data_IF_391516362802
#
_entry.id   IF_391516362802
#
_cell.length_a   1.000
_cell.length_b   1.000
_cell.length_c   1.000
_cell.angle_alpha   90.00
_cell.angle_beta   90.00
_cell.angle_gamma   90.00
#
_symmetry.space_group_name_H-M   'P 1'
#
loop_
_entity.id
_entity.type
_entity.pdbx_description
1 polymer ?
#
# COMPACT_ATOMS: atom_id res chain seq x y z
N UNK A 1 29.01 49.62 -1.07
CA UNK A 1 29.05 48.85 -2.24
C UNK A 1 30.00 47.39 -1.97
N UNK A 2 28.92 46.17 -2.00
CA UNK A 2 27.44 46.74 -2.53
C UNK A 2 27.85 44.84 -3.71
N UNK A 3 27.78 44.20 -2.84
CA UNK A 3 27.44 42.34 -3.21
C UNK A 3 26.80 41.29 -2.29
N UNK A 4 25.69 40.97 -2.26
CA UNK A 4 24.42 40.44 -3.68
C UNK A 4 23.81 39.26 -2.97
N UNK A 5 23.13 39.15 -2.06
CA UNK A 5 22.50 38.04 -1.59
C UNK A 5 21.64 37.87 -2.95
N UNK A 6 21.82 36.51 -3.10
CA UNK A 6 20.45 36.17 -4.36
C UNK A 6 19.76 34.33 -2.99
N UNK A 7 18.93 35.15 -2.68
CA UNK A 7 17.94 33.94 -1.81
C UNK A 7 17.18 33.39 -2.97
N UNK A 8 17.40 32.27 -3.14
CA UNK A 8 16.09 31.70 -3.89
C UNK A 8 15.16 31.45 -3.29
N UNK A 9 13.89 32.37 -4.00
CA UNK A 9 12.36 31.86 -3.87
C UNK A 9 12.01 30.56 -4.26
N UNK A 10 11.57 29.84 -3.66
CA UNK A 10 11.14 28.61 -3.90
C UNK A 10 9.36 29.00 -4.17
N UNK A 11 8.87 28.05 -5.20
CA UNK A 11 7.59 28.42 -5.99
C UNK A 11 6.84 28.17 -4.76
N UNK A 12 5.90 29.67 -4.98
CA UNK A 12 4.60 30.42 -3.99
C UNK A 12 3.16 29.58 -3.88
N UNK A 13 2.67 29.52 -2.98
CA UNK A 13 1.03 28.32 -3.30
C UNK A 13 0.30 28.50 -4.03
N UNK A 14 0.45 27.79 -4.53
CA UNK A 14 -1.05 26.98 -5.13
C UNK A 14 -2.37 27.39 -4.64
N UNK A 15 -3.01 28.77 -4.94
CA UNK A 15 -4.24 29.34 -4.69
C UNK A 15 -5.32 28.31 -4.70
N UNK A 16 -5.74 27.73 -4.31
CA UNK A 16 -7.16 26.95 -4.01
C UNK A 16 -8.16 27.64 -4.01
N UNK A 17 -8.49 28.45 -5.51
CA UNK A 17 -9.99 29.29 -4.96
C UNK A 17 -10.63 28.59 -6.22
N UNK A 18 -11.97 28.74 -6.08
CA UNK A 18 -13.08 29.02 -7.18
C UNK A 18 -12.94 27.40 -7.80
N UNK A 19 -13.74 25.78 -7.47
CA UNK A 19 -14.27 24.71 -8.37
C UNK A 19 -15.56 24.84 -7.69
N UNK A 20 -15.96 25.20 -9.17
CA UNK A 20 -17.80 25.18 -9.61
C UNK A 20 -18.35 24.45 -8.65
N UNK A 21 -19.60 25.05 -8.14
CA UNK A 21 -20.52 24.92 -7.87
C UNK A 21 -21.21 23.87 -8.56
N UNK A 22 -21.06 22.60 -9.01
CA UNK A 22 -22.06 22.42 -10.05
C UNK A 22 -23.48 22.19 -8.90
N UNK A 23 -24.27 22.25 -9.45
CA UNK A 23 -25.63 21.86 -8.70
C UNK A 23 -26.23 20.52 -8.46
N UNK A 24 -25.17 20.13 -6.68
CA UNK A 24 -25.70 19.22 -6.42
C UNK A 24 -26.78 18.50 -6.29
N UNK A 25 -27.41 17.74 -6.84
CA UNK A 25 -28.89 17.03 -7.20
C UNK A 25 -29.36 16.66 -5.92
N UNK A 26 -28.25 16.15 -5.40
CA UNK A 26 -28.62 15.49 -3.66
C UNK A 26 -27.74 16.11 -2.89
N UNK A 27 -28.29 16.24 -1.38
CA UNK A 27 -27.71 16.19 -0.36
C UNK A 27 -26.25 15.52 -0.20
N UNK A 28 -25.20 15.50 -0.08
CA UNK A 28 -23.93 15.15 0.04
C UNK A 28 -24.16 14.26 1.66
N UNK A 29 -23.54 12.84 1.47
CA UNK A 29 -23.37 12.53 2.83
C UNK A 29 -22.49 12.91 3.80
N UNK A 30 -22.62 13.46 5.09
CA UNK A 30 -22.22 13.31 6.02
C UNK A 30 -20.76 12.25 6.50
N UNK A 31 -19.69 12.81 6.10
CA UNK A 31 -18.56 11.61 6.53
C UNK A 31 -17.78 12.12 7.63
N UNK A 32 -17.51 11.15 7.99
CA UNK A 32 -16.69 11.86 9.69
C UNK A 32 -15.27 10.69 8.89
N UNK A 33 -13.52 11.41 9.46
CA UNK A 33 -12.75 11.08 9.06
C UNK A 33 -11.92 10.89 10.19
N UNK A 34 -11.45 9.36 10.12
CA UNK A 34 -10.65 9.13 11.94
C UNK A 34 -9.46 8.52 11.16
N UNK A 35 -8.45 9.07 11.71
CA UNK A 35 -7.31 8.45 12.19
C UNK A 35 -6.41 9.14 10.56
N UNK A 36 -6.79 10.37 9.96
CA UNK A 36 -6.31 10.46 8.90
C UNK A 36 -5.16 11.67 8.95
N UNK A 37 -4.18 11.98 8.59
CA UNK A 37 -3.36 13.15 8.59
C UNK A 37 -4.02 14.34 8.85
N UNK A 38 -3.78 15.98 8.60
CA UNK A 38 -4.10 16.50 8.00
C UNK A 38 -4.41 17.68 6.74
N UNK A 39 -2.89 16.61 6.23
CA UNK A 39 -2.52 16.99 5.04
C UNK A 39 -3.90 16.37 3.85
N UNK A 40 -4.13 15.09 4.54
CA UNK A 40 -5.20 14.75 3.19
C UNK A 40 -6.21 15.25 3.27
N UNK A 41 -6.64 16.70 3.44
CA UNK A 41 -7.61 17.11 2.77
C UNK A 41 -7.94 17.25 1.09
N UNK A 42 -6.99 16.86 0.72
CA UNK A 42 -7.43 16.58 -1.17
C UNK A 42 -8.62 15.41 -1.15
N UNK A 43 -8.78 14.27 -0.18
CA UNK A 43 -9.40 13.37 -0.51
C UNK A 43 -11.00 14.48 -0.29
N UNK A 44 -11.15 15.45 -0.46
CA UNK A 44 -12.82 15.95 -0.65
C UNK A 44 -12.67 16.55 -2.39
N UNK A 45 -11.76 16.52 -2.74
CA UNK A 45 -12.09 15.80 -4.71
C UNK A 45 -12.32 14.91 -5.12
N UNK A 46 -11.75 13.82 -3.89
CA UNK A 46 -12.36 12.49 -4.71
C UNK A 46 -13.63 11.70 -4.27
N UNK A 47 -14.06 12.24 -3.41
CA UNK A 47 -15.65 12.60 -2.52
C UNK A 47 -16.47 13.78 -2.90
N UNK A 48 -16.56 14.00 -3.95
CA UNK A 48 -17.30 15.53 -4.10
C UNK A 48 -18.76 15.00 -3.58
N UNK A 49 -18.90 14.31 -3.73
CA UNK A 49 -20.69 13.93 -2.99
C UNK A 49 -20.42 13.59 -1.45
N UNK A 50 -19.76 13.62 -1.02
CA UNK A 50 -19.43 13.78 0.73
C UNK A 50 -19.21 15.32 1.33
N UNK A 51 -19.31 15.22 2.13
CA UNK A 51 -19.09 16.55 2.92
C UNK A 51 -18.41 15.67 4.16
N UNK A 52 -16.51 15.76 3.77
CA UNK A 52 -15.83 15.37 4.77
C UNK A 52 -15.55 15.87 6.01
N UNK A 53 -15.48 15.39 7.36
CA UNK A 53 -15.73 16.11 8.50
C UNK A 53 -14.20 15.06 9.50
N UNK A 54 -12.92 15.92 9.21
CA UNK A 54 -11.95 15.30 10.12
C UNK A 54 -11.61 15.71 11.00
N UNK A 55 -12.12 14.51 12.03
CA UNK A 55 -11.81 14.80 13.45
C UNK A 55 -10.14 14.69 13.85
N UNK A 56 -9.99 15.30 14.97
CA UNK A 56 -8.85 15.22 15.40
C UNK A 56 -8.13 14.12 15.75
N UNK A 57 -6.68 13.51 15.18
CA UNK A 57 -5.96 12.64 15.77
C UNK A 57 -6.36 12.10 17.20
N UNK A 58 -5.75 13.55 18.61
CA UNK A 58 -6.13 12.76 19.73
C UNK A 58 -7.37 13.42 20.37
N UNK A 59 -8.30 13.33 19.80
CA UNK A 59 -9.32 13.05 19.73
C UNK A 59 -9.68 12.44 21.21
N UNK A 60 -10.22 12.97 22.52
CA UNK A 60 -10.61 11.51 23.28
C UNK A 60 -12.11 11.48 23.74
N UNK A 61 -12.20 10.32 24.39
CA UNK A 61 -13.91 10.02 24.62
C UNK A 61 -14.64 11.32 24.99
N UNK A 62 -14.11 11.99 25.89
CA UNK A 62 -15.40 13.04 26.39
C UNK A 62 -15.29 14.45 25.71
N UNK A 63 -14.19 14.98 24.95
CA UNK A 63 -13.96 15.29 23.62
C UNK A 63 -14.69 15.21 22.41
N UNK A 64 -15.12 13.99 22.13
CA UNK A 64 -15.88 13.29 21.26
C UNK A 64 -17.34 13.41 21.55
N UNK A 65 -17.50 12.93 22.78
CA UNK A 65 -19.45 13.00 22.86
C UNK A 65 -19.53 14.80 23.24
N UNK A 66 -19.13 15.80 23.86
CA UNK A 66 -19.17 17.02 24.37
C UNK A 66 -19.39 17.73 22.31
N UNK A 67 -18.53 17.23 21.77
CA UNK A 67 -18.15 18.18 20.45
C UNK A 67 -19.28 17.53 19.14
N UNK A 68 -19.25 16.31 19.37
CA UNK A 68 -19.40 15.16 18.37
C UNK A 68 -20.66 14.68 17.81
N UNK A 69 -20.81 13.63 19.18
CA UNK A 69 -21.40 12.43 19.02
C UNK A 69 -23.27 12.95 18.82
N UNK A 70 -23.61 14.23 19.20
CA UNK A 70 -24.89 14.48 19.33
C UNK A 70 -25.03 14.98 17.51
N UNK A 71 -24.02 15.84 16.96
CA UNK A 71 -24.21 16.22 15.39
C UNK A 71 -24.31 14.97 14.93
N UNK A 72 -23.35 13.64 15.15
CA UNK A 72 -23.51 12.57 14.10
C UNK A 72 -25.06 11.89 14.29
N UNK A 73 -25.41 11.89 15.50
CA UNK A 73 -26.64 11.65 15.80
C UNK A 73 -27.77 12.24 15.22
N UNK A 74 -28.01 12.85 15.10
CA UNK A 74 -28.54 13.96 14.24
C UNK A 74 -28.61 13.82 13.01
N UNK A 75 -27.58 13.23 12.69
CA UNK A 75 -27.70 13.06 10.99
C UNK A 75 -27.66 11.71 10.03
N UNK A 76 -28.92 11.35 10.20
CA UNK A 76 -29.46 9.82 9.27
C UNK A 76 -28.44 9.07 8.93
N UNK A 77 -28.02 10.01 7.64
CA UNK A 77 -27.24 9.41 6.69
C UNK A 77 -25.67 9.15 7.11
N UNK A 78 -25.12 9.84 8.17
CA UNK A 78 -23.57 10.22 8.95
C UNK A 78 -22.95 8.52 8.72
N UNK A 79 -22.07 8.38 8.10
CA UNK A 79 -20.63 7.63 7.96
C UNK A 79 -19.33 7.93 8.52
N UNK A 80 -18.58 7.03 8.58
CA UNK A 80 -17.30 7.18 9.08
C UNK A 80 -16.19 6.68 8.19
N UNK A 81 -14.74 7.52 7.78
CA UNK A 81 -13.84 7.00 7.03
C UNK A 81 -13.02 6.61 8.14
N UNK A 82 -12.33 5.75 8.13
CA UNK A 82 -10.97 5.24 9.30
C UNK A 82 -10.03 4.57 8.86
N UNK A 83 -9.12 5.62 8.87
CA UNK A 83 -7.38 5.16 8.38
C UNK A 83 -7.39 3.56 8.86
N UNK A 84 -7.10 2.86 7.92
CA UNK A 84 -6.56 1.21 8.30
C UNK A 84 -7.29 1.09 9.50
N UNK A 85 -6.25 0.42 10.58
CA UNK A 85 -7.02 0.88 12.21
C UNK A 85 -6.55 2.12 13.42
N UNK A 86 -6.35 3.16 12.34
CA UNK A 86 -6.07 4.10 13.45
C UNK A 86 -7.00 5.35 14.14
N UNK A 87 -8.63 4.19 13.91
CA UNK A 87 -9.20 5.29 14.99
C UNK A 87 -9.39 4.28 16.24
N UNK A 88 -9.21 5.03 17.24
CA UNK A 88 -9.75 4.90 18.94
C UNK A 88 -11.30 4.03 18.51
N UNK A 89 -10.51 2.93 19.54
CA UNK A 89 -11.96 1.55 19.79
C UNK A 89 -12.95 2.47 20.20
N UNK A 90 -13.58 3.76 21.11
CA UNK A 90 -14.93 4.06 21.41
C UNK A 90 -15.47 4.72 20.26
N UNK A 91 -14.93 4.82 19.15
CA UNK A 91 -15.44 6.00 18.20
C UNK A 91 -16.19 4.64 16.77
N UNK A 92 -14.80 3.59 17.02
CA UNK A 92 -15.69 2.36 15.99
C UNK A 92 -17.07 1.64 16.88
N UNK A 93 -16.95 1.30 18.60
CA UNK A 93 -17.70 1.20 19.40
C UNK A 93 -18.74 2.22 18.90
N UNK A 94 -19.44 3.44 19.19
CA UNK A 94 -19.78 4.32 18.95
C UNK A 94 -20.65 4.24 17.92
N UNK A 95 -20.26 4.28 16.25
CA UNK A 95 -20.60 4.04 15.13
C UNK A 95 -21.50 2.97 15.19
N UNK A 96 -20.87 1.58 15.57
CA UNK A 96 -21.45 0.25 15.49
C UNK A 96 -22.66 0.65 16.40
N UNK A 97 -22.49 1.13 17.41
CA UNK A 97 -24.17 1.29 18.38
C UNK A 97 -25.15 2.25 17.99
N UNK A 98 -25.07 2.97 16.83
CA UNK A 98 -25.71 3.55 16.13
C UNK A 98 -25.61 3.33 14.79
N UNK A 99 -25.42 2.26 14.25
CA UNK A 99 -25.87 1.96 13.39
C UNK A 99 -25.47 2.51 12.12
N UNK A 100 -24.47 3.16 12.12
CA UNK A 100 -23.41 4.25 11.26
C UNK A 100 -22.59 3.09 10.70
N UNK A 101 -22.70 2.99 9.03
CA UNK A 101 -21.26 3.05 8.17
C UNK A 101 -20.32 3.31 8.60
N UNK A 102 -19.06 2.00 8.24
CA UNK A 102 -17.76 2.58 8.53
C UNK A 102 -17.13 1.75 7.39
N UNK A 103 -16.53 2.74 6.96
CA UNK A 103 -15.16 2.33 5.64
C UNK A 103 -14.38 2.73 6.28
N UNK A 104 -12.81 1.76 5.50
CA UNK A 104 -11.71 1.64 6.47
C UNK A 104 -10.92 1.63 4.72
N UNK A 105 -10.23 3.06 5.22
CA UNK A 105 -9.66 3.15 3.84
C UNK A 105 -7.97 3.06 4.31
N UNK A 106 -7.17 3.13 2.58
CA UNK A 106 -6.06 2.75 2.98
C UNK A 106 -5.49 3.10 1.57
N UNK A 107 -3.77 3.42 1.40
CA UNK A 107 -3.38 3.60 0.40
C UNK A 107 -3.84 2.35 -0.70
N UNK A 108 -3.97 2.43 -2.13
CA UNK A 108 -3.93 1.78 -2.98
C UNK A 108 -2.60 0.77 -3.19
N UNK A 109 -2.49 -0.19 -4.01
CA UNK A 109 -1.70 -1.02 -4.45
C UNK A 109 -0.35 -0.39 -5.32
N UNK A 110 -0.89 0.99 -5.62
CA UNK A 110 -0.17 2.10 -6.95
C UNK A 110 -0.68 3.16 -6.08
N UNK A 111 0.16 3.67 -5.53
CA UNK A 111 0.51 4.51 -5.00
C UNK A 111 0.50 6.17 -5.81
N UNK A 112 1.57 6.43 -5.88
CA UNK A 112 2.43 7.66 -6.12
C UNK A 112 3.99 7.49 -6.88
N UNK A 113 4.21 8.64 -7.57
CA UNK A 113 5.89 8.69 -8.30
C UNK A 113 6.56 8.49 -6.75
N UNK A 114 6.60 9.26 -5.99
CA UNK A 114 7.15 10.10 -4.64
C UNK A 114 6.43 8.74 -3.67
N UNK A 115 7.78 8.61 -2.62
CA UNK A 115 7.62 7.81 -1.36
C UNK A 115 6.07 8.93 -0.12
N UNK A 116 5.54 7.62 -0.08
CA UNK A 116 4.13 8.50 1.52
C UNK A 116 4.83 9.68 2.15
N UNK A 117 6.10 9.28 2.75
CA UNK A 117 6.81 9.67 3.54
C UNK A 117 7.10 11.45 2.47
N UNK A 118 6.70 12.15 1.79
CA UNK A 118 6.58 13.52 1.13
C UNK A 118 5.79 14.11 1.01
N UNK A 119 4.51 13.72 1.51
CA UNK A 119 3.04 13.98 1.50
C UNK A 119 2.30 14.25 -0.10
N UNK A 120 3.03 13.48 -0.77
CA UNK A 120 2.42 13.00 -1.89
C UNK A 120 0.73 12.62 -2.48
N UNK A 121 -0.32 13.30 -2.90
CA UNK A 121 -1.25 12.30 -2.73
C UNK A 121 -1.76 11.17 -3.07
N UNK A 122 -2.07 10.73 -2.83
CA UNK A 122 -2.05 8.70 -3.06
C UNK A 122 -3.48 9.26 -4.36
N UNK A 123 -2.78 8.21 -5.67
CA UNK A 123 -3.38 8.25 -6.96
C UNK A 123 -4.65 6.98 -6.66
N UNK A 124 -4.62 5.67 -6.15
CA UNK A 124 -4.97 4.78 -5.23
C UNK A 124 -5.62 4.53 -4.06
N UNK A 125 -6.34 4.31 -3.45
CA UNK A 125 -6.98 3.78 -2.20
C UNK A 125 -8.20 2.76 -2.42
N UNK A 126 -8.12 1.81 -1.19
CA UNK A 126 -9.02 1.11 -0.94
C UNK A 126 -10.25 1.34 0.12
N UNK A 127 -11.30 0.92 -0.01
CA UNK A 127 -12.29 1.49 0.71
C UNK A 127 -13.18 0.12 0.98
N UNK A 128 -13.03 -0.39 2.25
CA UNK A 128 -13.56 -1.94 3.11
C UNK A 128 -14.60 -1.42 3.77
N UNK A 129 -15.86 -2.41 3.36
CA UNK A 129 -16.62 -1.96 4.35
C UNK A 129 -16.52 -3.57 5.58
N UNK A 130 -15.65 -4.13 5.47
CA UNK A 130 -15.38 -5.60 6.56
C UNK A 130 -14.40 -5.04 6.95
N UNK A 131 -13.00 -4.86 6.62
CA UNK A 131 -11.55 -5.40 7.39
C UNK A 131 -10.66 -4.75 6.07
N UNK A 132 -9.84 -3.58 6.61
CA UNK A 132 -8.23 -3.68 5.61
C UNK A 132 -7.94 -4.81 4.78
N UNK A 133 -7.39 -5.17 3.32
CA UNK A 133 -6.75 -6.17 3.08
C UNK A 133 -5.71 -7.00 3.56
N UNK A 134 -4.84 -6.20 4.49
CA UNK A 134 -3.41 -6.83 4.88
C UNK A 134 -4.16 -7.80 6.41
N UNK A 135 -5.65 -7.91 6.95
CA UNK A 135 -6.01 -8.33 8.52
C UNK A 135 -6.85 -9.65 7.54
N UNK A 136 -5.34 -10.80 7.89
CA UNK A 136 -5.98 -12.25 8.05
C UNK A 136 -6.30 -12.42 9.09
N UNK A 137 -7.06 -12.28 10.12
CA UNK A 137 -7.86 -12.39 11.23
C UNK A 137 -9.50 -12.31 11.29
N UNK A 138 -10.31 -11.79 9.84
CA UNK A 138 -11.33 -12.24 9.93
C UNK A 138 -11.43 -12.38 7.96
N UNK A 139 -12.43 -12.24 7.49
CA UNK A 139 -12.89 -12.01 5.94
C UNK A 139 -12.84 -10.46 5.35
N UNK A 140 -12.29 -10.04 4.75
CA UNK A 140 -12.46 -8.94 3.82
C UNK A 140 -12.84 -8.75 2.51
N UNK A 141 -13.51 -7.82 1.78
CA UNK A 141 -13.98 -7.30 0.79
C UNK A 141 -12.86 -7.80 -0.46
N UNK A 142 -11.60 -7.44 -0.12
CA UNK A 142 -10.97 -8.07 -1.10
C UNK A 142 -10.67 -9.91 -1.34
N UNK A 143 -10.97 -10.11 -0.14
CA UNK A 143 -10.87 -11.97 -0.08
C UNK A 143 -12.18 -12.49 -0.59
N UNK A 144 -13.50 -11.66 -0.36
CA UNK A 144 -14.67 -12.40 -0.98
C UNK A 144 -14.30 -11.65 -2.58
N UNK A 145 -13.66 -10.96 -2.73
CA UNK A 145 -14.01 -10.63 -4.59
C UNK A 145 -13.10 -11.77 -4.99
N UNK A 146 -11.75 -12.31 -4.39
CA UNK A 146 -10.93 -13.17 -5.06
C UNK A 146 -11.66 -14.54 -4.62
N UNK A 147 -12.26 -14.91 -3.63
CA UNK A 147 -12.94 -16.46 -3.28
C UNK A 147 -14.22 -16.61 -4.29
N UNK A 148 -15.26 -15.62 -4.25
CA UNK A 148 -16.37 -15.53 -5.08
C UNK A 148 -16.82 -15.34 -6.70
N UNK A 149 -15.97 -14.15 -6.87
CA UNK A 149 -15.88 -13.57 -8.16
C UNK A 149 -15.94 -14.46 -9.60
N UNK A 150 -16.45 -14.92 -10.26
CA UNK A 150 -16.12 -16.09 -11.49
C UNK A 150 -15.33 -15.10 -12.58
N UNK A 151 -14.07 -15.56 -12.16
CA UNK A 151 -13.24 -15.24 -13.50
C UNK A 151 -13.05 -15.77 -14.89
N UNK A 152 -13.41 -16.93 -15.24
CA UNK A 152 -13.52 -18.15 -16.03
C UNK A 152 -14.91 -17.54 -17.19
N UNK A 153 -15.88 -17.13 -16.13
CA UNK A 153 -16.88 -16.44 -17.62
C UNK A 153 -16.48 -14.91 -17.55
N UNK A 154 -15.12 -14.41 -17.04
CA UNK A 154 -14.67 -13.30 -17.43
C UNK A 154 -13.49 -13.21 -18.15
N UNK A 155 -13.59 -13.49 -19.40
CA UNK A 155 -11.71 -13.71 -19.72
C UNK A 155 -11.31 -12.21 -20.44
N UNK A 156 -12.25 -11.51 -20.64
CA UNK A 156 -12.23 -10.50 -20.92
C UNK A 156 -11.02 -9.34 -19.78
N UNK A 157 -11.90 -9.55 -18.80
CA UNK A 157 -10.70 -9.03 -17.82
C UNK A 157 -9.71 -9.66 -17.46
N UNK A 158 -9.73 -10.91 -17.74
CA UNK A 158 -7.88 -11.72 -17.52
C UNK A 158 -7.05 -11.36 -18.83
N UNK A 159 -7.43 -11.26 -19.88
CA UNK A 159 -6.68 -10.36 -21.24
C UNK A 159 -6.29 -9.06 -20.12
N UNK A 160 -7.60 -7.85 -19.93
CA UNK A 160 -6.97 -6.69 -18.98
C UNK A 160 -6.26 -7.02 -18.01
N UNK A 161 -6.32 -7.60 -17.28
CA UNK A 161 -4.84 -7.88 -16.18
C UNK A 161 -3.75 -8.29 -16.43
N UNK A 162 -3.69 -9.17 -17.49
CA UNK A 162 -2.41 -9.28 -18.24
C UNK A 162 -1.89 -8.16 -18.87
N UNK A 163 -2.32 -7.46 -19.48
CA UNK A 163 -1.45 -6.13 -20.28
C UNK A 163 -1.53 -5.34 -19.12
N UNK A 164 -2.29 -4.93 -18.39
CA UNK A 164 -1.45 -4.02 -17.46
C UNK A 164 -0.75 -4.78 -16.51
N UNK A 165 -0.28 -5.87 -16.12
CA UNK A 165 0.95 -6.63 -15.91
C UNK A 165 1.86 -5.88 -16.53
N UNK A 166 1.89 -6.60 -17.61
CA UNK A 166 2.82 -6.17 -19.05
C UNK A 166 3.46 -4.69 -19.24
N UNK A 167 2.33 -3.75 -18.49
CA UNK A 167 2.52 -2.83 -18.86
C UNK A 167 3.28 -2.20 -17.45
N UNK A 168 3.01 -2.29 -16.54
CA UNK A 168 3.41 -2.14 -15.27
C UNK A 168 5.07 -2.36 -15.16
N UNK A 169 5.27 -3.82 -15.35
CA UNK A 169 6.51 -4.33 -15.06
C UNK A 169 7.81 -3.16 -16.30
N UNK A 170 6.94 -3.20 -17.39
CA UNK A 170 7.52 -2.37 -18.65
C UNK A 170 8.16 -1.35 -18.24
N UNK A 171 7.33 0.06 -17.38
CA UNK A 171 7.18 1.24 -16.92
C UNK A 171 7.98 1.05 -15.27
N UNK A 172 8.64 -0.01 -15.23
CA UNK A 172 9.07 -0.40 -13.72
C UNK A 172 8.51 0.31 -12.45
N UNK A 173 6.62 0.32 -12.64
CA UNK A 173 5.81 1.00 -11.66
C UNK A 173 6.00 -0.55 -10.39
N UNK A 174 6.14 0.50 -9.03
CA UNK A 174 5.99 0.18 -8.07
C UNK A 174 5.13 0.62 -7.34
N UNK A 175 4.74 0.26 -5.82
CA UNK A 175 4.24 1.33 -5.17
C UNK A 175 4.74 2.83 -4.88
N UNK A 176 6.19 2.63 -4.59
CA UNK A 176 7.52 3.98 -4.83
C UNK A 176 8.08 3.86 -5.87
N UNK A 177 8.26 5.26 -6.74
CA UNK A 177 9.15 4.94 -7.97
C UNK A 177 10.20 6.25 -7.79
N UNK A 178 10.74 5.64 -7.03
CA UNK A 178 12.27 6.62 -6.56
C UNK A 178 13.47 5.76 -6.57
N UNK A 179 14.04 6.69 -7.79
CA UNK A 179 15.75 6.71 -7.27
C UNK A 179 16.49 6.68 -8.73
N UNK A 180 17.68 7.24 -8.72
CA UNK A 180 19.10 7.48 -9.80
C UNK A 180 19.26 5.67 -10.52
N UNK A 181 19.52 6.08 -11.43
CA UNK A 181 20.26 4.60 -11.48
C UNK A 181 21.43 3.60 -10.61
N UNK A 182 20.92 2.31 -10.46
CA UNK A 182 21.91 1.36 -9.91
C UNK A 182 22.34 0.50 -10.49
N UNK A 183 23.44 0.64 -10.62
CA UNK A 183 24.38 -0.61 -11.20
C UNK A 183 24.14 -1.77 -9.86
N UNK A 184 23.39 -2.80 -10.43
CA UNK A 184 22.71 -3.85 -9.91
C UNK A 184 24.05 -4.91 -9.96
N UNK A 185 24.68 -5.36 -11.15
CA UNK A 185 25.84 -5.96 -10.67
C UNK A 185 27.14 -6.04 -9.62
N UNK A 186 27.09 -4.38 -9.76
CA UNK A 186 28.05 -3.91 -8.69
C UNK A 186 27.53 -4.15 -7.22
N UNK A 187 26.28 -4.21 -7.00
CA UNK A 187 25.34 -4.27 -5.78
C UNK A 187 25.65 -5.87 -5.60
N UNK A 188 25.14 -6.62 -5.94
CA UNK A 188 24.82 -8.21 -5.92
C UNK A 188 26.02 -9.00 -6.33
N UNK A 189 26.96 -8.32 -6.99
CA UNK A 189 28.11 -9.49 -7.58
C UNK A 189 27.63 -9.64 -8.42
N UNK A 190 28.03 -10.55 -9.73
CA UNK A 190 27.99 -11.38 -10.96
C UNK A 190 27.27 -12.84 -10.35
N UNK A 191 25.94 -13.24 -10.95
CA UNK A 191 25.20 -14.03 -10.37
C UNK A 191 26.70 -15.54 -10.79
N UNK A 192 26.66 -16.64 -9.48
CA UNK A 192 26.93 -17.59 -9.64
C UNK A 192 26.34 -19.06 -9.64
N UNK A 193 24.97 -18.40 -9.03
CA UNK A 193 24.23 -19.46 -8.47
C UNK A 193 22.76 -18.90 -7.93
N UNK A 194 21.62 -19.53 -7.26
CA UNK A 194 20.14 -19.02 -7.15
C UNK A 194 20.83 -18.17 -6.36
N UNK A 195 19.53 -17.00 -6.62
CA UNK A 195 19.34 -15.95 -5.80
C UNK A 195 18.59 -15.87 -5.24
N UNK A 196 18.53 -15.47 -3.92
CA UNK A 196 17.08 -15.46 -2.68
C UNK A 196 17.26 -13.91 -2.33
N UNK A 197 16.08 -13.26 -2.77
CA UNK A 197 15.87 -11.64 -2.07
C UNK A 197 14.89 -11.94 -0.83
N UNK A 198 15.46 -11.53 0.43
CA UNK A 198 14.46 -10.92 1.83
C UNK A 198 14.42 -9.65 1.71
N UNK A 199 12.90 -9.54 1.85
CA UNK A 199 12.18 -8.54 1.69
C UNK A 199 12.00 -7.87 3.22
N UNK A 200 12.81 -6.94 3.89
CA UNK A 200 12.31 -6.45 4.78
C UNK A 200 11.48 -5.73 4.87
N UNK A 201 10.39 -5.46 6.39
CA UNK A 201 9.30 -4.90 6.82
C UNK A 201 9.81 -3.79 7.69
N UNK A 202 8.75 -2.77 8.30
CA UNK A 202 8.63 -2.18 9.42
C UNK A 202 8.31 -3.39 10.08
N UNK A 203 8.73 -3.82 11.43
CA UNK A 203 8.20 -4.52 12.79
C UNK A 203 6.97 -4.68 12.89
N UNK A 204 6.35 -3.45 13.43
CA UNK A 204 5.51 -2.71 14.06
C UNK A 204 4.23 -2.59 12.77
N UNK A 205 4.11 -2.66 11.64
CA UNK A 205 3.34 -2.57 10.65
C UNK A 205 2.12 -3.19 10.60
N UNK A 206 0.83 -2.32 10.48
CA UNK A 206 -0.41 -3.37 10.90
C UNK A 206 -0.39 -4.10 9.73
N UNK A 207 -0.25 -4.25 8.62
CA UNK A 207 0.43 -5.75 8.37
C UNK A 207 0.67 -6.90 8.47
N UNK A 208 1.81 -6.92 9.55
CA UNK A 208 2.42 -7.73 10.05
C UNK A 208 1.76 -8.28 11.43
N UNK A 209 0.80 -7.15 11.91
CA UNK A 209 0.73 -7.29 13.30
C UNK A 209 -1.07 -8.16 13.02
N UNK A 210 -1.63 -8.16 11.69
CA UNK A 210 -3.04 -8.02 11.36
C UNK A 210 -3.07 -9.25 10.69
N UNK A 211 -1.43 -9.73 9.77
CA UNK A 211 -1.04 -10.82 8.83
C UNK A 211 -0.46 -11.88 9.27
N UNK A 212 -0.09 -12.01 10.56
CA UNK A 212 0.90 -13.17 11.35
C UNK A 212 0.20 -13.23 12.47
N UNK A 213 0.04 -14.70 12.51
CA UNK A 213 -0.40 -15.03 13.82
C UNK A 213 0.64 -15.06 14.65
N UNK A 214 1.88 -15.32 14.52
CA UNK A 214 3.03 -15.10 15.53
C UNK A 214 3.81 -14.10 14.88
N UNK A 215 3.88 -13.54 15.79
CA UNK A 215 5.05 -12.27 15.62
C UNK A 215 6.42 -12.75 14.60
N UNK A 216 6.63 -12.27 13.87
CA UNK A 216 7.76 -12.62 12.84
C UNK A 216 9.14 -11.26 12.79
N UNK A 217 9.91 -11.62 13.28
CA UNK A 217 11.03 -10.48 12.84
C UNK A 217 12.13 -10.85 11.02
N UNK A 218 12.44 -9.26 11.00
CA UNK A 218 12.76 -9.73 9.66
C UNK A 218 14.56 -10.68 9.85
N UNK A 219 14.80 -10.36 10.84
CA UNK A 219 16.02 -10.89 10.95
C UNK A 219 15.42 -12.77 11.06
N UNK A 220 14.60 -13.11 11.85
CA UNK A 220 14.29 -14.75 11.75
C UNK A 220 13.79 -14.77 10.11
N UNK A 221 13.63 -14.05 9.08
CA UNK A 221 13.32 -14.25 7.79
C UNK A 221 14.62 -14.41 6.93
N UNK A 222 15.57 -13.84 7.84
CA UNK A 222 16.54 -13.80 6.97
C UNK A 222 17.42 -15.51 7.14
N UNK A 223 17.56 -15.69 8.69
CA UNK A 223 17.59 -17.19 9.28
C UNK A 223 17.01 -18.07 8.25
N UNK A 224 15.57 -18.43 7.87
CA UNK A 224 14.75 -19.08 7.32
C UNK A 224 15.33 -18.89 6.04
N UNK A 225 15.49 -18.21 5.16
CA UNK A 225 15.65 -18.07 4.00
C UNK A 225 17.17 -18.42 3.72
N UNK A 226 18.10 -18.21 4.36
CA UNK A 226 19.67 -19.14 4.73
C UNK A 226 19.56 -20.94 4.73
N UNK A 227 18.89 -21.30 5.78
CA UNK A 227 18.93 -22.14 5.96
C UNK A 227 18.12 -23.45 5.37
N UNK A 228 17.12 -22.78 4.14
CA UNK A 228 16.55 -23.67 3.38
C UNK A 228 17.28 -23.25 1.89
N UNK A 229 18.21 -22.82 1.80
CA UNK A 229 19.05 -22.01 0.33
C UNK A 229 20.31 -22.60 0.85
N UNK A 230 20.91 -23.39 1.21
CA UNK A 230 21.95 -23.28 2.05
C UNK A 230 23.34 -22.84 0.82
N UNK A 231 23.16 -23.07 -0.60
CA UNK A 231 23.76 -22.60 -1.61
C UNK A 231 23.69 -21.62 -2.67
N UNK A 232 22.70 -21.07 -1.95
CA UNK A 232 22.17 -19.57 -2.80
C UNK A 232 22.92 -18.06 -2.30
N UNK A 233 23.07 -17.50 -2.76
CA UNK A 233 23.26 -16.38 -2.84
C UNK A 233 21.91 -15.52 -2.12
N UNK A 234 21.77 -15.65 -0.39
CA UNK A 234 20.70 -14.78 0.06
C UNK A 234 20.97 -12.96 0.64
N UNK A 235 20.38 -12.61 -0.47
CA UNK A 235 20.38 -11.06 -0.23
C UNK A 235 19.22 -10.50 0.73
N UNK A 236 19.38 -9.30 1.73
CA UNK A 236 18.65 -8.77 2.76
C UNK A 236 18.21 -7.19 2.24
N UNK A 237 17.04 -7.30 1.45
CA UNK A 237 17.01 -5.60 1.30
C UNK A 237 16.19 -5.13 3.08
N UNK A 238 16.73 -4.31 3.71
CA UNK A 238 15.89 -3.77 4.93
C UNK A 238 14.89 -2.73 4.59
N UNK A 239 13.89 -2.41 5.08
CA UNK A 239 13.46 -1.57 4.74
C UNK A 239 14.11 0.54 5.19
N UNK A 240 13.50 0.98 4.05
CA UNK A 240 14.07 2.39 4.13
C UNK A 240 14.07 3.16 5.77
N UNK A 241 12.59 3.01 6.00
CA UNK A 241 12.54 3.51 7.24
C UNK A 241 12.88 3.15 8.41
N UNK A 242 13.38 1.54 8.62
CA UNK A 242 13.81 0.63 9.64
C UNK A 242 15.78 1.43 9.10
N UNK A 243 16.37 1.16 8.06
CA UNK A 243 17.59 2.05 8.18
C UNK A 243 18.06 3.52 8.46
N UNK A 244 16.96 4.41 8.27
CA UNK A 244 16.93 5.84 8.65
C UNK A 244 16.68 6.08 10.41
N UNK A 245 16.42 4.67 10.27
CA UNK A 245 16.44 4.86 12.04
C UNK A 245 15.29 5.80 12.66
N UNK A 246 13.51 5.88 11.93
CA UNK A 246 12.97 6.81 12.26
C UNK A 246 11.76 5.97 13.02
N UNK A 247 12.03 4.51 13.43
CA UNK A 247 11.51 3.24 14.24
C UNK A 247 12.32 2.45 15.11
N UNK A 248 12.26 2.00 16.46
CA UNK A 248 12.61 1.45 17.11
C UNK A 248 12.53 0.04 16.53
N UNK A 249 14.27 -0.28 16.45
CA UNK A 249 14.60 -1.49 15.68
C UNK A 249 13.75 -2.78 16.86
N UNK A 250 13.27 -3.81 16.42
CA UNK A 250 12.86 -4.70 16.89
C UNK A 250 13.93 -6.08 16.47
N UNK A 251 14.41 -5.80 15.54
CA UNK A 251 15.45 -6.29 14.73
C UNK A 251 16.91 -5.69 14.27
N UNK A 252 17.97 -5.82 14.13
CA UNK A 252 19.24 -5.51 13.83
C UNK A 252 19.36 -5.98 12.76
N UNK A 253 19.59 -5.38 11.21
CA UNK A 253 20.52 -5.79 10.07
C UNK A 253 21.84 -6.30 10.40
N UNK A 254 22.98 -5.62 11.10
CA UNK A 254 24.17 -6.31 11.34
C UNK A 254 24.32 -7.55 12.24
N UNK A 255 23.20 -8.00 12.51
CA UNK A 255 23.41 -9.42 13.32
C UNK A 255 22.74 -10.78 12.24
N UNK A 256 22.79 -10.22 11.23
CA UNK A 256 22.65 -11.10 9.85
C UNK A 256 23.72 -10.89 8.42
N UNK A 257 24.38 -9.83 9.01
CA UNK A 257 25.44 -9.58 7.84
C UNK A 257 26.57 -10.50 7.49
N UNK A 258 26.90 -11.57 8.33
CA UNK A 258 27.61 -12.57 8.16
C UNK A 258 26.99 -13.62 7.47
N UNK A 259 25.86 -14.13 7.34
CA UNK A 259 25.09 -15.05 6.53
C UNK A 259 24.17 -14.75 5.31
N UNK A 260 24.46 -13.35 5.09
CA UNK A 260 23.29 -13.03 3.87
C UNK A 260 24.09 -11.01 3.47
N UNK A 261 24.21 -11.19 2.08
CA UNK A 261 24.34 -9.77 1.82
C UNK A 261 23.25 -9.06 2.07
N UNK A 262 23.74 -7.75 2.72
CA UNK A 262 22.37 -6.92 3.55
C UNK A 262 22.89 -5.54 2.69
N UNK A 263 21.64 -5.49 1.52
CA UNK A 263 21.67 -3.86 0.93
C UNK A 263 21.85 -2.66 2.18
N UNK A 264 22.76 -1.95 1.65
CA UNK A 264 22.97 -0.98 2.72
C UNK A 264 22.44 0.86 1.71
N UNK A 265 22.36 0.91 0.43
CA UNK A 265 21.82 1.51 0.04
C UNK A 265 20.14 1.37 -0.78
N UNK A 266 19.77 2.89 -0.02
CA UNK A 266 18.31 2.30 -0.89
C UNK A 266 18.38 2.20 -2.05
N UNK A 267 17.24 1.33 -2.73
CA UNK A 267 17.26 0.72 -4.12
C UNK A 267 16.11 0.61 -4.67
N UNK A 268 15.23 1.26 -5.53
CA UNK A 268 13.86 1.10 -6.28
C UNK A 268 13.73 -0.26 -5.77
N UNK A 269 12.67 -0.75 -5.60
CA UNK A 269 12.00 -2.09 -5.70
C UNK A 269 12.05 -2.78 -6.41
N UNK A 270 11.70 -2.42 -8.27
CA UNK A 270 11.97 -3.04 -9.02
C UNK A 270 12.98 -3.62 -9.41
N UNK A 271 14.20 -2.96 -9.36
CA UNK A 271 16.02 -3.40 -9.52
C UNK A 271 16.01 -3.97 -8.29
N UNK A 272 15.17 -4.26 -7.40
CA UNK A 272 15.94 -4.97 -6.21
C UNK A 272 15.87 -6.45 -6.48
N UNK A 273 14.85 -7.11 -7.70
CA UNK A 273 14.34 -8.41 -8.19
C UNK A 273 15.55 -8.60 -9.12
N UNK A 274 16.27 -7.95 -9.32
CA UNK A 274 17.48 -7.82 -10.22
C UNK A 274 18.14 -9.87 -10.02
N UNK A 275 17.40 -10.48 -11.33
CA UNK A 275 18.18 -11.62 -11.24
C UNK A 275 17.78 -12.44 -9.91
N UNK A 276 17.00 -12.14 -9.30
CA UNK A 276 15.93 -13.10 -8.29
C UNK A 276 15.53 -14.42 -8.87
N UNK A 277 15.82 -15.25 -8.24
CA UNK A 277 15.21 -16.59 -8.45
C UNK A 277 13.74 -17.16 -7.45
N UNK A 278 13.89 -16.65 -6.59
CA UNK A 278 13.21 -16.94 -4.79
C UNK A 278 13.35 -15.99 -4.19
N UNK A 279 11.76 -14.93 -3.66
CA UNK A 279 11.60 -13.64 -2.57
C UNK A 279 11.26 -14.80 -1.37
N UNK A 280 11.58 -14.12 0.10
CA UNK A 280 10.88 -14.32 0.78
C UNK A 280 10.60 -13.41 1.47
N UNK A 281 9.36 -13.51 2.11
CA UNK A 281 8.38 -12.04 2.56
C UNK A 281 7.58 -12.38 4.45
N UNK A 282 7.42 -11.12 4.83
CA UNK A 282 6.48 -11.81 5.80
C UNK A 282 5.20 -11.08 5.15
N UNK A 283 4.66 -10.35 4.92
CA UNK A 283 3.87 -9.92 4.21
C UNK A 283 3.55 -8.77 3.34
N UNK A 284 4.66 -8.40 3.22
CA UNK A 284 5.43 -7.00 1.87
C UNK A 284 4.49 -6.95 0.39
N UNK A 285 4.02 -6.36 0.38
CA UNK A 285 3.52 -6.29 -1.32
C UNK A 285 4.45 -6.38 -1.85
N UNK A 286 5.57 -6.41 -2.34
CA UNK A 286 6.88 -6.65 -2.70
C UNK A 286 6.63 -8.11 -3.26
N UNK A 287 6.29 -8.85 -2.23
CA UNK A 287 6.16 -10.27 -2.55
C UNK A 287 5.05 -10.66 -3.84
N UNK A 288 3.56 -9.91 -3.71
CA UNK A 288 2.93 -9.59 -5.11
C UNK A 288 3.64 -8.53 -6.28
N UNK A 289 4.39 -8.00 -6.12
CA UNK A 289 5.23 -7.54 -7.18
C UNK A 289 6.07 -8.77 -7.89
N UNK A 290 6.50 -9.07 -6.89
CA UNK A 290 7.81 -10.50 -7.51
C UNK A 290 7.10 -11.54 -7.94
N UNK A 291 5.82 -12.17 -7.46
CA UNK A 291 5.18 -12.91 -8.69
C UNK A 291 4.09 -12.51 -10.16
N UNK A 292 4.32 -11.18 -10.38
CA UNK A 292 3.75 -10.41 -11.38
C UNK A 292 5.03 -10.83 -12.28
N UNK A 293 6.60 -10.82 -11.82
CA UNK A 293 7.41 -11.11 -12.31
C UNK A 293 7.58 -12.81 -12.93
N UNK A 294 7.34 -13.53 -12.48
CA UNK A 294 7.01 -14.89 -11.98
C UNK A 294 8.29 -15.55 -11.06
N UNK A 295 8.67 -15.04 -10.48
CA UNK A 295 9.32 -15.24 -9.33
C UNK A 295 9.11 -16.28 -8.45
N UNK A 296 9.35 -17.12 -8.01
CA UNK A 296 8.98 -17.93 -6.52
C UNK A 296 9.08 -17.29 -5.48
N UNK A 297 7.61 -17.19 -4.53
CA UNK A 297 7.66 -16.47 -3.25
C UNK A 297 6.90 -17.46 -1.86
N UNK A 298 7.87 -17.25 -0.76
CA UNK A 298 7.43 -17.88 0.12
C UNK A 298 7.02 -16.80 0.85
N UNK A 299 5.90 -16.81 1.48
CA UNK A 299 5.41 -15.97 2.91
C UNK A 299 5.30 -16.71 4.37
N UNK A 300 5.75 -15.70 5.05
CA UNK A 300 5.72 -16.62 6.40
C UNK A 300 4.54 -15.36 7.10
N UNK A 301 4.07 -14.44 6.97
CA UNK A 301 2.53 -14.47 7.31
C UNK A 301 1.70 -14.76 6.35
N UNK A 302 0.43 -13.78 6.32
CA UNK A 302 -0.62 -13.79 5.78
C UNK A 302 -1.08 -13.26 4.62
N UNK A 303 -0.20 -12.41 3.42
CA UNK A 303 -0.67 -11.26 3.14
C UNK A 303 -1.86 -11.42 2.01
N UNK A 304 -2.59 -10.12 1.71
CA UNK A 304 -3.82 -10.98 0.63
C UNK A 304 -3.43 -12.11 -0.45
N UNK A 305 -2.25 -12.31 -1.15
CA UNK A 305 -2.25 -12.81 -2.32
C UNK A 305 -1.50 -14.17 -1.65
N UNK A 306 -1.58 -14.55 -0.47
CA UNK A 306 -1.27 -15.84 0.06
C UNK A 306 -2.35 -17.17 -0.11
N UNK A 307 -2.36 -18.14 0.07
CA UNK A 307 -3.34 -18.78 0.20
C UNK A 307 -4.08 -19.39 -0.87
N UNK A 308 -3.88 -18.82 -2.01
CA UNK A 308 -4.68 -19.08 -3.29
C UNK A 308 -3.62 -20.13 -4.43
N UNK A 309 -2.74 -20.50 -3.57
CA UNK A 309 -1.57 -21.47 -4.45
C UNK A 309 -0.77 -20.83 -5.36
N UNK A 310 -0.38 -19.32 -5.35
CA UNK A 310 0.71 -18.84 -6.29
C UNK A 310 1.93 -18.52 -5.22
N UNK A 311 1.86 -19.13 -3.88
CA UNK A 311 2.79 -18.80 -3.24
C UNK A 311 3.36 -20.25 -2.06
N UNK A 312 4.28 -20.32 -1.89
CA UNK A 312 4.81 -21.52 -0.79
C UNK A 312 4.51 -20.56 0.68
N UNK A 313 3.82 -21.23 1.55
CA UNK A 313 2.89 -20.27 2.34
C UNK A 313 3.23 -21.07 3.89
N UNK A 314 3.95 -20.47 4.63
CA UNK A 314 4.23 -20.95 5.94
C UNK A 314 3.27 -20.94 7.22
N UNK A 315 2.31 -19.88 6.83
CA UNK A 315 1.08 -19.44 7.75
C UNK A 315 -0.18 -19.94 6.84
N UNK A 316 -1.21 -20.70 7.11
CA UNK A 316 -1.82 -21.15 6.11
C UNK A 316 -3.33 -20.77 6.49
N UNK A 317 -4.14 -20.40 5.70
CA UNK A 317 -5.71 -19.72 5.74
C UNK A 317 -6.58 -20.38 5.60
N UNK A 318 -7.38 -21.11 6.19
CA UNK A 318 -8.79 -21.96 5.89
C UNK A 318 -9.49 -21.07 5.14
N UNK A 319 -9.94 -20.23 5.28
CA UNK A 319 -10.65 -19.85 4.37
C UNK A 319 -10.55 -19.59 2.49
N UNK A 320 -9.57 -19.23 2.42
CA UNK A 320 -9.06 -19.35 1.13
C UNK A 320 -8.71 -21.00 0.72
N UNK A 321 -9.80 -21.12 -0.11
CA UNK A 321 -10.25 -22.64 -0.59
C UNK A 321 -10.61 -23.00 -2.08
N UNK A 322 -9.57 -21.83 -2.65
CA UNK A 322 -9.24 -22.22 -4.25
C UNK A 322 -7.98 -21.46 -4.71
N UNK A 323 -7.59 -22.69 -5.66
CA UNK A 323 -6.90 -21.88 -6.46
C UNK A 323 -7.12 -20.75 -7.40
N UNK A 324 -6.27 -19.89 -7.16
CA UNK A 324 -6.36 -18.66 -8.32
C UNK A 324 -4.90 -18.58 -9.03
N UNK A 325 -4.69 -17.69 -10.06
CA UNK A 325 -3.83 -17.64 -11.33
C UNK A 325 -3.21 -16.13 -10.70
N UNK A 326 -2.02 -15.73 -11.19
CA UNK A 326 -1.43 -14.22 -10.34
C UNK A 326 -2.48 -13.41 -11.21
N UNK A 327 -2.47 -13.49 -12.54
CA UNK A 327 -3.53 -12.19 -13.37
C UNK A 327 -5.04 -12.33 -12.63
N UNK A 328 -5.44 -13.12 -11.72
CA UNK A 328 -6.83 -13.40 -11.56
C UNK A 328 -7.01 -12.84 -9.93
N UNK A 329 -5.78 -12.67 -9.42
CA UNK A 329 -5.52 -12.15 -7.87
C UNK A 329 -4.99 -10.70 -8.59
N UNK A 330 -4.54 -10.28 -9.02
CA UNK A 330 -4.11 -8.79 -9.67
C UNK A 330 -5.65 -8.36 -10.14
N UNK A 331 -6.50 -8.90 -11.13
CA UNK A 331 -7.74 -8.54 -11.51
C UNK A 331 -8.47 -8.28 -10.57
N UNK A 332 -8.52 -9.16 -9.59
CA UNK A 332 -9.45 -8.86 -8.05
C UNK A 332 -8.88 -8.01 -7.82
N UNK A 333 -7.44 -7.71 -7.44
CA UNK A 333 -6.83 -6.54 -6.09
C UNK A 333 -6.63 -4.96 -7.11
N UNK A 334 -6.71 -5.40 -8.41
CA UNK A 334 -5.87 -4.02 -9.17
C UNK A 334 -7.14 -3.32 -9.77
N UNK A 335 -8.30 -3.77 -9.90
CA UNK A 335 -9.14 -3.87 -11.16
C UNK A 335 -10.45 -3.42 -10.71
N UNK A 336 -10.81 -4.49 -9.57
CA UNK A 336 -12.15 -4.14 -9.13
C UNK A 336 -12.29 -4.12 -8.03
N UNK A 337 -11.07 -4.21 -6.73
CA UNK A 337 -10.60 -3.40 -5.26
C UNK A 337 -10.64 -2.21 -5.21
N UNK A 338 -9.35 -2.14 -5.80
CA UNK A 338 -8.34 -0.88 -5.73
C UNK A 338 -9.18 0.49 -6.14
N UNK A 339 -9.61 1.59 -5.73
CA UNK A 339 -10.07 2.77 -6.46
C UNK A 339 -9.08 3.40 -7.07
N UNK A 340 -8.80 4.29 -8.26
CA UNK A 340 -8.01 5.36 -8.53
C UNK A 340 -8.54 6.36 -8.94
N UNK A 341 -7.58 7.31 -8.37
CA UNK A 341 -8.40 8.81 -9.24
C UNK A 341 -7.22 9.86 -9.02
N UNK A 342 -7.74 10.58 -10.45
CA UNK A 342 -7.21 11.83 -11.19
C UNK A 342 -6.64 13.22 -9.93
N UNK A 343 -4.96 13.12 -9.98
CA UNK A 343 -4.95 14.03 -9.09
C UNK A 343 -5.68 15.58 -9.06
N UNK A 344 -5.71 16.22 -10.40
CA UNK A 344 -5.96 17.66 -11.03
C UNK A 344 -7.42 17.73 -11.23
N UNK A 345 -8.25 16.37 -11.47
CA UNK A 345 -9.87 16.36 -11.51
C UNK A 345 -10.64 16.63 -9.80
N UNK A 346 -9.47 15.32 -9.42
CA UNK A 346 -10.18 14.25 -8.45
C UNK A 346 -11.36 13.66 -9.30
N UNK A 347 -11.80 13.31 -10.35
CA UNK A 347 -12.68 12.11 -10.88
C UNK A 347 -11.64 10.71 -10.45
N UNK A 348 -12.69 10.10 -10.45
CA UNK A 348 -12.33 8.27 -10.39
C UNK A 348 -11.93 8.01 -12.15
N UNK A 349 -10.68 7.43 -12.44
CA UNK A 349 -10.22 6.46 -13.48
C UNK A 349 -10.38 5.61 -13.24
N UNK A 350 -9.70 4.54 -14.01
CA UNK A 350 -9.47 2.93 -14.79
C UNK A 350 -7.61 3.08 -13.73
N UNK A 351 -7.40 1.87 -13.82
CA UNK A 351 -5.87 1.40 -13.69
C UNK A 351 -5.13 2.02 -14.48
N UNK A 352 -5.59 2.02 -15.78
CA UNK A 352 -4.52 2.17 -16.99
C UNK A 352 -4.42 3.60 -17.30
N UNK A 353 -5.21 4.60 -16.62
CA UNK A 353 -5.32 5.89 -16.74
C UNK A 353 -4.01 6.46 -15.84
N UNK A 354 -3.52 5.55 -14.79
CA UNK A 354 -2.58 5.77 -14.10
C UNK A 354 -1.04 6.14 -14.74
N UNK A 355 -0.96 4.88 -15.19
CA UNK A 355 0.62 4.62 -16.06
C UNK A 355 0.83 5.98 -16.91
N UNK A 356 -0.03 6.19 -17.86
CA UNK A 356 0.37 7.71 -18.33
C UNK A 356 0.01 8.58 -17.55
N UNK A 357 -0.30 8.63 -16.52
CA UNK A 357 0.02 10.34 -16.08
C UNK A 357 1.47 9.76 -15.25
N UNK A 358 2.07 8.45 -14.88
CA UNK A 358 3.17 8.51 -14.47
C UNK A 358 4.47 9.16 -14.81
N UNK A 359 4.21 8.06 -16.47
CA UNK A 359 5.14 7.98 -17.47
C UNK A 359 5.23 10.02 -17.71
N UNK A 360 4.08 10.63 -17.99
CA UNK A 360 4.29 12.29 -17.94
C UNK A 360 4.75 13.19 -17.36
N UNK A 361 4.59 12.98 -15.90
CA UNK A 361 5.63 13.38 -14.53
C UNK A 361 6.90 12.66 -14.50
N UNK A 362 7.31 11.90 -15.36
CA UNK A 362 8.93 11.22 -15.31
C UNK A 362 9.83 12.64 -16.61
N UNK A 363 9.17 12.49 -17.49
CA UNK A 363 9.24 13.28 -18.90
C UNK A 363 9.66 14.82 -18.21
N UNK A 364 8.87 15.61 -17.13
CA UNK A 364 8.75 16.73 -16.64
C UNK A 364 10.02 16.40 -15.88
N UNK A 365 11.21 15.87 -15.15
CA UNK A 365 11.89 15.57 -14.25
C UNK A 365 13.40 15.68 -15.29
N UNK A 366 12.76 15.37 -16.22
CA UNK A 366 14.32 15.48 -17.29
C UNK A 366 14.17 16.49 -18.34
N UNK A 367 13.60 17.55 -18.04
CA UNK A 367 13.78 19.02 -18.96
C UNK A 367 13.91 19.96 -17.81
#
# INVERSE_FOLDING_TARGET
MGIGSALYEGPKRLIFSALNRATKTSPATPTYVLGFSNWKQYLRSYFPDRDLYFLPKDITSQGFEELWAQKILKQSRAEFFVWGYKAPSFLLDFAKANNKPIRYVEDGFIRSVQLGASHAPARSLTLDVQTPYFNAKQPSDLEDILKHYDFAANPALIVRAKNAISEMLRLGVSKYNCSSPVDMEALYGSKSGKRVLVIGQVEDDASIVMGCETPFTNNALVRLAVAENPDAQVIYKPHPDVMSGKRALQSNPADVKSICLVVKKDIPLPLSFYEVDHVYTITSLAGFEALLRGIKVTTVGCPFYSGWGVTDDRQSNTRRGRKLSVPEIFAGAYLLYAKYFDLASGKQIEHEDVGRLQDLSATRLLN
#
